data_IF_018962593188
#
_entry.id   IF_018962593188
#
_cell.length_a   1.000
_cell.length_b   1.000
_cell.length_c   1.000
_cell.angle_alpha   90.00
_cell.angle_beta   90.00
_cell.angle_gamma   90.00
#
_symmetry.space_group_name_H-M   'P 1'
#
loop_
_entity.id
_entity.type
_entity.pdbx_description
1 polymer ?
#
# COMPACT_ATOMS: atom_id res chain seq x y z
N UNK A 1 8.48 -7.06 -26.27
CA UNK A 1 7.34 -8.06 -27.15
C UNK A 1 6.06 -8.08 -26.36
N UNK A 2 5.12 -8.73 -26.98
CA UNK A 2 3.67 -8.85 -26.41
C UNK A 2 3.10 -10.06 -26.87
N UNK A 3 2.76 -10.95 -26.24
CA UNK A 3 2.03 -12.25 -27.17
C UNK A 3 0.26 -12.08 -26.13
N UNK A 4 0.06 -12.35 -26.91
CA UNK A 4 -1.70 -12.54 -26.37
C UNK A 4 -2.10 -13.57 -26.92
N UNK A 5 -2.53 -14.28 -25.74
CA UNK A 5 -3.22 -15.66 -25.34
C UNK A 5 -5.17 -15.59 -25.02
N UNK A 6 -6.00 -15.20 -26.18
CA UNK A 6 -7.18 -15.11 -25.79
C UNK A 6 -7.49 -16.72 -25.47
N UNK A 7 -8.96 -17.15 -24.86
CA UNK A 7 -9.64 -18.32 -24.25
C UNK A 7 -8.23 -19.27 -23.83
N UNK A 8 -7.30 -18.72 -22.49
CA UNK A 8 -6.47 -19.70 -22.14
C UNK A 8 -6.55 -20.64 -20.99
N UNK A 9 -5.27 -20.91 -20.88
CA UNK A 9 -5.42 -21.81 -19.13
C UNK A 9 -3.91 -21.59 -19.02
N UNK A 10 -4.00 -21.47 -17.64
CA UNK A 10 -2.36 -21.03 -17.16
C UNK A 10 -1.46 -22.62 -17.49
N UNK A 11 -1.81 -23.74 -17.79
CA UNK A 11 -0.81 -24.63 -18.31
C UNK A 11 -0.25 -24.30 -19.68
N UNK A 12 -1.47 -23.79 -20.53
CA UNK A 12 -0.98 -22.59 -21.97
C UNK A 12 0.01 -21.87 -21.58
N UNK A 13 -0.22 -20.60 -20.66
CA UNK A 13 0.37 -19.54 -20.09
C UNK A 13 1.59 -20.28 -19.90
N UNK A 14 2.02 -20.75 -18.46
CA UNK A 14 3.25 -21.88 -18.84
C UNK A 14 4.24 -22.51 -19.62
N UNK A 15 3.76 -23.17 -20.73
CA UNK A 15 3.98 -23.67 -21.90
C UNK A 15 4.47 -22.33 -22.65
N UNK A 16 3.87 -21.48 -22.65
CA UNK A 16 4.56 -20.48 -23.85
C UNK A 16 5.48 -19.44 -22.96
N UNK A 17 5.58 -19.38 -21.67
CA UNK A 17 7.02 -18.97 -20.29
C UNK A 17 7.84 -20.06 -21.15
N UNK A 18 7.90 -21.26 -21.19
CA UNK A 18 8.82 -21.75 -21.18
C UNK A 18 9.13 -21.90 -22.61
N UNK A 19 8.63 -21.78 -23.85
CA UNK A 19 8.75 -21.46 -25.12
C UNK A 19 9.70 -20.46 -25.15
N UNK A 20 9.29 -19.06 -24.69
CA UNK A 20 9.66 -18.15 -24.88
C UNK A 20 11.32 -17.97 -24.35
N UNK A 21 11.70 -18.41 -22.99
CA UNK A 21 12.73 -19.05 -22.28
C UNK A 21 14.08 -19.10 -23.22
N UNK A 22 13.48 -20.57 -24.03
CA UNK A 22 14.44 -21.50 -25.21
C UNK A 22 14.47 -20.60 -26.37
N UNK A 23 14.00 -19.38 -26.51
CA UNK A 23 13.98 -19.04 -28.32
C UNK A 23 14.78 -17.77 -27.72
N UNK A 24 14.77 -16.77 -26.37
CA UNK A 24 15.31 -16.02 -25.92
C UNK A 24 16.99 -15.85 -25.51
N UNK A 25 17.24 -17.30 -25.56
CA UNK A 25 18.61 -17.50 -25.14
C UNK A 25 18.69 -17.57 -23.15
N UNK A 26 19.32 -18.73 -22.62
CA UNK A 26 19.07 -18.78 -21.66
C UNK A 26 19.83 -17.33 -20.40
N UNK A 27 19.40 -16.45 -20.39
CA UNK A 27 18.65 -15.31 -19.52
C UNK A 27 18.40 -16.05 -18.40
N UNK A 28 18.82 -17.00 -17.25
CA UNK A 28 18.37 -17.16 -16.43
C UNK A 28 18.36 -15.75 -15.46
N UNK A 29 17.02 -15.11 -15.66
CA UNK A 29 16.69 -14.18 -14.66
C UNK A 29 16.39 -15.11 -13.36
N UNK A 30 17.31 -14.44 -12.73
CA UNK A 30 17.95 -14.19 -11.26
C UNK A 30 16.13 -13.57 -10.49
N UNK A 31 15.25 -14.09 -10.43
CA UNK A 31 13.98 -13.41 -9.94
C UNK A 31 13.99 -13.86 -8.26
N UNK A 32 14.00 -12.60 -7.51
CA UNK A 32 14.23 -12.40 -5.86
C UNK A 32 12.37 -12.81 -5.23
N UNK A 33 11.48 -12.53 -6.10
CA UNK A 33 9.64 -12.56 -5.70
C UNK A 33 9.24 -12.67 -6.96
N UNK A 34 7.73 -13.06 -6.71
CA UNK A 34 7.05 -12.89 -7.86
C UNK A 34 6.12 -11.54 -7.02
N UNK A 35 5.44 -11.01 -7.46
CA UNK A 35 4.52 -10.02 -7.49
C UNK A 35 3.20 -9.85 -8.15
N UNK A 36 2.44 -10.61 -7.52
CA UNK A 36 1.03 -10.55 -8.13
C UNK A 36 -0.11 -9.05 -7.95
N UNK A 37 -0.03 -8.50 -8.67
CA UNK A 37 -1.48 -7.29 -8.90
C UNK A 37 -2.76 -7.13 -8.98
N UNK A 38 -3.73 -7.11 -8.04
CA UNK A 38 -4.95 -7.05 -8.16
C UNK A 38 -5.74 -5.87 -8.51
N UNK A 39 -6.50 -5.81 -9.50
CA UNK A 39 -6.99 -4.71 -10.24
C UNK A 39 -8.04 -4.98 -10.99
N UNK A 40 -8.60 -3.85 -11.27
CA UNK A 40 -10.30 -4.23 -12.56
C UNK A 40 -9.34 -3.76 -13.68
N UNK A 41 -10.38 -4.61 -14.63
CA UNK A 41 -10.22 -4.76 -15.93
C UNK A 41 -9.87 -3.30 -16.62
N UNK A 42 -9.04 -2.95 -17.36
CA UNK A 42 -8.55 -1.24 -17.53
C UNK A 42 -7.82 -0.48 -16.63
N UNK A 43 -7.56 -0.82 -15.84
CA UNK A 43 -6.79 -0.39 -14.54
C UNK A 43 -5.36 -0.84 -14.21
N UNK A 44 -5.17 -1.48 -15.31
CA UNK A 44 -3.44 -2.68 -15.15
C UNK A 44 -2.48 -1.33 -15.89
N UNK A 45 -2.75 -0.75 -16.48
CA UNK A 45 -1.17 0.12 -17.17
C UNK A 45 -0.60 0.48 -16.02
N UNK A 46 -0.69 1.41 -15.19
CA UNK A 46 -0.57 2.47 -14.47
C UNK A 46 0.71 1.77 -13.04
N UNK A 47 -0.15 0.61 -12.44
CA UNK A 47 0.58 -0.57 -11.53
C UNK A 47 1.64 -1.23 -12.66
N UNK A 48 1.63 -1.73 -13.68
CA UNK A 48 2.52 -2.49 -14.32
C UNK A 48 3.42 -1.68 -14.62
N UNK A 49 3.36 -0.03 -15.00
CA UNK A 49 4.30 0.49 -15.37
C UNK A 49 5.46 0.95 -14.07
N UNK A 50 4.50 0.74 -12.85
CA UNK A 50 5.13 1.08 -11.50
C UNK A 50 5.77 -0.07 -11.40
N UNK A 51 5.29 -1.81 -11.15
CA UNK A 51 6.24 -2.76 -10.98
C UNK A 51 7.50 -3.03 -12.21
N UNK A 52 7.70 -2.73 -13.32
CA UNK A 52 8.63 -2.89 -14.05
C UNK A 52 9.48 -1.84 -13.67
N UNK A 53 9.51 -0.48 -13.41
CA UNK A 53 9.94 0.37 -12.73
C UNK A 53 11.07 0.06 -11.41
N UNK A 54 10.32 -0.55 -10.75
CA UNK A 54 10.61 -1.55 -9.28
C UNK A 54 11.44 -2.72 -9.82
N UNK A 55 10.67 -3.19 -10.85
CA UNK A 55 11.82 -4.34 -11.27
C UNK A 55 13.56 -4.42 -11.59
N UNK A 56 13.38 -2.84 -11.89
CA UNK A 56 15.29 -2.77 -11.84
C UNK A 56 15.77 -2.82 -10.43
N UNK A 57 15.44 -2.51 -9.79
CA UNK A 57 15.61 -3.13 -8.47
C UNK A 57 15.74 -4.38 -7.82
N UNK A 58 14.51 -4.85 -8.04
CA UNK A 58 13.71 -5.77 -7.39
C UNK A 58 13.53 -6.91 -8.61
N UNK A 59 14.30 -7.62 -9.63
CA UNK A 59 14.09 -8.48 -10.54
C UNK A 59 12.87 -9.47 -9.88
N UNK A 60 12.18 -9.43 -10.64
CA UNK A 60 10.52 -10.19 -10.25
C UNK A 60 9.99 -10.37 -11.43
N UNK A 61 9.33 -11.62 -11.20
CA UNK A 61 7.76 -12.25 -11.94
C UNK A 61 6.54 -10.97 -11.48
N UNK A 62 5.94 -10.35 -12.52
CA UNK A 62 4.93 -10.08 -12.46
C UNK A 62 3.69 -10.57 -13.10
N UNK A 63 2.20 -10.67 -11.85
CA UNK A 63 1.46 -11.41 -12.19
C UNK A 63 0.26 -10.63 -12.36
N UNK A 64 -0.23 -10.16 -12.98
CA UNK A 64 -1.28 -8.75 -13.19
C UNK A 64 -2.63 -9.88 -13.10
N UNK A 65 -3.87 -9.62 -12.34
CA UNK A 65 -5.40 -10.07 -11.64
C UNK A 65 -5.98 -8.98 -12.30
N UNK A 66 -6.54 -8.74 -13.66
CA UNK A 66 -7.45 -8.13 -13.92
C UNK A 66 -8.93 -8.70 -14.11
N UNK A 67 -9.72 -7.87 -12.56
CA UNK A 67 -11.55 -8.56 -12.92
C UNK A 67 -11.97 -7.70 -13.88
N UNK A 68 -12.48 -8.51 -14.88
CA UNK A 68 -13.27 -8.39 -15.97
C UNK A 68 -14.73 -8.30 -15.22
N UNK A 69 -15.45 -8.35 -16.21
CA UNK A 69 -17.37 -8.08 -16.15
C UNK A 69 -17.29 -9.34 -15.59
N UNK A 70 -17.90 -10.02 -14.59
CA UNK A 70 -18.78 -10.95 -14.05
C UNK A 70 -19.88 -11.58 -14.55
N UNK A 71 -20.47 -10.53 -15.11
CA UNK A 71 -22.08 -11.20 -15.35
C UNK A 71 -21.43 -11.66 -17.47
N UNK A 72 -20.27 -11.92 -17.79
CA UNK A 72 -19.81 -12.33 -19.34
C UNK A 72 -19.81 -14.22 -18.86
N UNK A 73 -19.59 -14.64 -19.95
CA UNK A 73 -19.05 -16.08 -20.01
C UNK A 73 -17.84 -16.02 -19.58
N UNK A 74 -17.43 -17.14 -18.51
CA UNK A 74 -16.37 -17.78 -18.12
C UNK A 74 -15.42 -18.37 -18.83
N UNK A 75 -14.55 -17.53 -18.61
CA UNK A 75 -13.39 -17.42 -19.84
C UNK A 75 -11.77 -16.45 -19.02
N UNK A 76 -10.50 -17.00 -19.23
CA UNK A 76 -9.39 -16.30 -19.27
C UNK A 76 -9.10 -15.87 -20.20
N UNK A 77 -8.41 -14.61 -20.76
CA UNK A 77 -7.66 -13.96 -21.08
C UNK A 77 -6.46 -13.30 -20.55
N UNK A 78 -5.16 -13.64 -21.66
CA UNK A 78 -3.96 -13.19 -21.27
C UNK A 78 -2.67 -13.06 -22.12
N UNK A 79 -2.16 -11.95 -21.58
CA UNK A 79 -0.90 -11.20 -22.22
C UNK A 79 -0.03 -11.67 -21.48
N UNK A 80 1.36 -12.60 -22.58
CA UNK A 80 2.24 -12.21 -21.76
C UNK A 80 3.66 -11.00 -22.14
N UNK A 81 4.32 -10.12 -21.95
CA UNK A 81 5.12 -9.13 -21.91
C UNK A 81 6.51 -9.73 -21.57
N UNK A 82 7.25 -9.33 -22.46
CA UNK A 82 9.00 -9.68 -22.39
C UNK A 82 9.78 -8.63 -22.90
N UNK A 83 10.77 -8.34 -22.61
CA UNK A 83 11.82 -7.36 -23.26
C UNK A 83 11.27 -5.67 -23.00
N UNK A 84 11.63 -4.87 -23.59
CA UNK A 84 10.83 -3.61 -23.19
C UNK A 84 9.51 -3.02 -22.85
N UNK A 85 8.12 -3.54 -23.04
CA UNK A 85 7.01 -3.90 -22.23
C UNK A 85 6.83 -4.58 -20.53
N UNK A 86 8.25 -5.28 -20.36
CA UNK A 86 7.74 -5.73 -18.78
C UNK A 86 9.42 -5.39 -18.35
N UNK A 87 10.19 -4.22 -18.72
CA UNK A 87 11.55 -3.82 -17.86
C UNK A 87 12.37 -5.39 -17.94
N UNK A 88 13.11 -5.03 -16.44
CA UNK A 88 13.40 -6.29 -16.00
C UNK A 88 12.77 -7.58 -15.41
N UNK A 89 11.49 -7.92 -16.21
CA UNK A 89 10.69 -8.72 -15.62
C UNK A 89 10.18 -9.55 -16.57
N UNK A 90 9.19 -10.42 -16.07
CA UNK A 90 8.34 -11.12 -17.17
C UNK A 90 6.77 -10.74 -16.43
N UNK A 91 5.74 -9.95 -17.66
CA UNK A 91 5.12 -9.21 -17.48
C UNK A 91 3.59 -9.98 -17.66
N UNK A 92 2.86 -11.07 -17.12
CA UNK A 92 1.73 -12.12 -17.08
C UNK A 92 0.46 -11.20 -16.71
N UNK A 93 -0.21 -10.30 -17.53
CA UNK A 93 -1.82 -9.61 -17.60
C UNK A 93 -2.55 -11.16 -17.33
N UNK A 94 -3.35 -11.56 -16.67
CA UNK A 94 -4.76 -12.16 -16.89
C UNK A 94 -6.13 -11.18 -16.61
N UNK A 95 -6.36 -11.79 -17.81
CA UNK A 95 -8.23 -10.73 -17.55
C UNK A 95 -9.23 -11.97 -16.99
N UNK A 96 -9.72 -11.93 -15.94
CA UNK A 96 -10.75 -13.17 -15.71
C UNK A 96 -12.34 -12.48 -15.86
N UNK A 97 -13.23 -13.31 -16.50
CA UNK A 97 -14.63 -12.75 -16.65
C UNK A 97 -15.42 -14.08 -16.18
N UNK A 98 -16.66 -13.58 -16.01
CA UNK A 98 -18.06 -14.27 -15.20
C UNK A 98 -17.37 -14.89 -13.97
N UNK A 99 -17.71 -16.37 -14.08
CA UNK A 99 -17.65 -16.92 -12.39
C UNK A 99 -16.27 -16.78 -12.34
N UNK A 100 -14.77 -16.83 -13.16
CA UNK A 100 -13.53 -17.14 -12.76
C UNK A 100 -13.23 -15.69 -12.37
N UNK A 101 -13.38 -14.34 -12.27
CA UNK A 101 -13.23 -13.51 -11.24
C UNK A 101 -13.13 -13.90 -9.76
N UNK A 102 -13.76 -14.67 -9.69
CA UNK A 102 -13.80 -15.29 -7.79
C UNK A 102 -12.75 -16.15 -7.40
N UNK A 103 -11.80 -17.03 -8.79
CA UNK A 103 -11.08 -17.99 -8.82
C UNK A 103 -9.68 -17.44 -8.93
N UNK A 104 -9.65 -16.05 -8.54
CA UNK A 104 -8.11 -15.56 -9.32
C UNK A 104 -6.86 -16.56 -7.86
N UNK A 105 -7.19 -16.70 -6.89
CA UNK A 105 -6.09 -17.27 -6.36
C UNK A 105 -5.49 -18.97 -6.87
N UNK A 106 -6.27 -19.36 -7.57
CA UNK A 106 -6.41 -20.85 -8.55
C UNK A 106 -5.67 -20.56 -9.84
N UNK A 107 -6.00 -19.70 -9.92
CA UNK A 107 -5.73 -18.97 -11.45
C UNK A 107 -4.08 -18.81 -11.37
N UNK A 108 -3.57 -18.21 -10.43
CA UNK A 108 -2.25 -17.54 -9.93
C UNK A 108 -1.07 -18.29 -9.35
N UNK A 109 -1.83 -19.12 -8.39
CA UNK A 109 -1.05 -20.64 -7.75
C UNK A 109 0.11 -21.06 -9.15
N UNK A 110 -0.44 -21.75 -10.28
CA UNK A 110 0.74 -22.18 -11.16
C UNK A 110 1.80 -21.46 -11.90
N UNK A 111 1.54 -20.09 -11.14
CA UNK A 111 2.15 -18.93 -12.10
C UNK A 111 3.42 -18.78 -11.12
N UNK A 112 3.06 -18.84 -9.94
CA UNK A 112 4.40 -18.47 -8.97
C UNK A 112 5.39 -19.21 -9.58
N UNK A 113 6.40 -18.15 -8.69
CA UNK A 113 7.48 -19.11 -8.44
C UNK A 113 7.88 -19.89 -7.09
N UNK A 114 8.10 -20.62 -7.16
CA UNK A 114 7.94 -22.41 -6.24
C UNK A 114 9.22 -21.46 -5.03
N UNK A 115 10.22 -21.49 -5.09
CA UNK A 115 11.30 -20.80 -4.02
C UNK A 115 11.46 -19.11 -4.06
N UNK A 116 10.64 -18.34 -4.44
CA UNK A 116 10.16 -16.92 -4.18
C UNK A 116 9.42 -16.42 -3.60
N UNK A 117 9.63 -15.53 -2.79
CA UNK A 117 8.60 -15.15 -2.13
C UNK A 117 6.98 -14.06 -2.78
N UNK A 118 6.15 -14.29 -2.48
CA UNK A 118 4.72 -13.81 -2.84
C UNK A 118 4.28 -12.42 -2.06
N UNK A 119 4.52 -11.42 -3.33
CA UNK A 119 4.12 -10.02 -3.09
C UNK A 119 2.75 -9.90 -3.47
N UNK A 120 1.35 -9.36 -2.81
CA UNK A 120 0.34 -9.12 -3.09
C UNK A 120 0.08 -7.44 -3.01
N UNK A 121 -0.23 -7.30 -4.54
CA UNK A 121 -0.67 -5.44 -4.26
C UNK A 121 -1.94 -5.02 -5.15
N UNK A 122 -2.43 -4.28 -4.01
CA UNK A 122 -3.98 -4.07 -4.22
C UNK A 122 -3.53 -2.18 -4.84
N UNK A 123 -3.73 -1.62 -5.88
CA UNK A 123 -3.27 -0.25 -6.51
C UNK A 123 -4.20 0.76 -5.83
N UNK A 124 -5.43 0.21 -5.54
CA UNK A 124 -6.48 1.19 -5.19
C UNK A 124 -7.49 0.52 -3.84
N UNK A 125 -8.76 -0.10 -4.00
CA UNK A 125 -9.53 -0.44 -3.48
C UNK A 125 -9.27 -1.75 -2.99
N UNK A 126 -8.49 -2.27 -2.08
CA UNK A 126 -8.45 -3.66 -1.22
C UNK A 126 -9.51 -4.00 -0.69
N UNK A 127 -9.23 -5.41 0.06
CA UNK A 127 -10.48 -6.31 0.52
C UNK A 127 -10.17 -5.64 1.70
N UNK A 128 -11.41 -5.72 2.86
CA UNK A 128 -11.55 -5.59 4.28
C UNK A 128 -10.25 -6.55 4.91
N UNK A 129 -10.06 -7.52 4.95
CA UNK A 129 -9.20 -8.24 5.00
C UNK A 129 -7.99 -8.91 4.66
N UNK A 130 -7.31 -8.03 3.53
CA UNK A 130 -6.16 -8.66 2.82
C UNK A 130 -5.32 -9.77 3.19
N UNK A 131 -5.20 -10.36 4.33
CA UNK A 131 -4.41 -11.36 4.84
C UNK A 131 -5.29 -13.24 4.42
N UNK A 132 -7.44 -12.32 4.34
CA UNK A 132 -7.78 -13.57 4.82
C UNK A 132 -8.42 -13.33 2.99
N UNK A 133 -8.15 -12.67 1.90
CA UNK A 133 -8.46 -12.85 0.83
C UNK A 133 -7.80 -14.26 -0.10
N UNK A 134 -8.74 -14.69 -0.53
CA UNK A 134 -7.68 -15.66 -1.60
C UNK A 134 -6.73 -15.78 -1.90
N UNK A 135 -6.58 -14.40 -2.71
CA UNK A 135 -5.00 -13.68 -3.31
C UNK A 135 -4.14 -13.70 -2.47
N UNK A 136 -4.39 -12.83 -0.68
CA UNK A 136 -3.81 -12.81 0.02
C UNK A 136 -3.05 -13.62 0.77
N UNK A 137 -4.28 -14.41 1.00
CA UNK A 137 -3.30 -15.98 1.84
C UNK A 137 -1.90 -16.28 0.85
N UNK A 138 -1.79 -16.57 -0.15
CA UNK A 138 -0.89 -16.47 -1.12
C UNK A 138 0.63 -15.89 -0.46
N UNK A 139 0.22 -14.51 0.04
CA UNK A 139 1.34 -13.73 0.31
C UNK A 139 2.08 -13.67 1.34
N UNK A 140 3.63 -13.72 1.33
CA UNK A 140 4.51 -13.26 2.35
C UNK A 140 4.12 -11.96 3.02
N UNK A 141 3.99 -11.05 1.78
CA UNK A 141 3.52 -9.75 1.72
C UNK A 141 2.68 -8.90 1.36
N UNK A 142 1.48 -8.32 1.85
CA UNK A 142 0.53 -7.80 1.33
C UNK A 142 0.21 -6.21 1.67
N UNK A 143 0.28 -5.52 0.00
CA UNK A 143 0.29 -3.96 -0.07
C UNK A 143 -0.85 -3.97 -0.39
N UNK A 144 -1.54 -3.12 0.15
CA UNK A 144 -2.41 -1.59 -0.11
C UNK A 144 -2.29 -0.26 -0.18
N UNK A 145 -3.12 0.41 -0.64
CA UNK A 145 -2.98 1.73 -1.00
C UNK A 145 -4.41 2.54 -0.81
N UNK A 146 -4.89 3.10 0.33
CA UNK A 146 -5.57 3.77 0.70
C UNK A 146 -5.81 5.04 0.31
N UNK A 147 -4.37 5.49 0.14
CA UNK A 147 -4.89 6.79 -0.89
C UNK A 147 -5.14 6.66 -2.15
N UNK A 148 -5.14 5.68 -3.32
CA UNK A 148 -5.52 5.54 -4.35
C UNK A 148 -7.18 5.20 -4.43
N UNK A 149 -7.96 4.69 -3.16
CA UNK A 149 -9.17 3.74 -3.15
C UNK A 149 -10.16 4.79 -3.11
N UNK A 150 -11.67 4.72 -3.39
CA UNK A 150 -12.24 5.74 -3.42
C UNK A 150 -12.76 6.31 -2.19
N UNK A 151 -12.59 5.72 -0.81
CA UNK A 151 -12.42 6.32 0.18
C UNK A 151 -11.90 6.03 1.64
N UNK A 152 -10.61 7.06 0.84
CA UNK A 152 -9.46 6.82 1.49
C UNK A 152 -9.24 6.58 3.51
N UNK A 153 -10.29 7.34 3.93
CA UNK A 153 -10.34 7.88 5.28
C UNK A 153 -11.28 6.14 5.71
N UNK A 154 -11.71 5.57 5.08
CA UNK A 154 -12.66 4.35 5.55
C UNK A 154 -11.72 2.93 5.36
N UNK A 155 -10.76 3.38 4.62
CA UNK A 155 -10.12 1.89 3.76
C UNK A 155 -8.77 2.04 5.07
N UNK A 156 -8.39 3.52 5.51
CA UNK A 156 -7.37 3.79 6.32
C UNK A 156 -7.79 2.84 7.92
N UNK A 157 -8.71 3.15 8.33
CA UNK A 157 -10.11 2.76 9.34
C UNK A 157 -10.36 1.06 9.41
N UNK A 158 -10.57 0.44 8.07
CA UNK A 158 -10.05 -0.94 8.27
C UNK A 158 -8.92 -1.29 8.11
N UNK A 159 -8.04 -0.64 7.84
CA UNK A 159 -6.43 -1.24 8.18
C UNK A 159 -6.17 -1.43 9.00
N UNK A 160 -6.84 -0.08 10.16
CA UNK A 160 -6.24 -0.61 11.62
C UNK A 160 -7.32 -1.82 12.35
N UNK A 161 -8.41 -1.75 11.81
CA UNK A 161 -9.27 -2.71 12.40
C UNK A 161 -9.10 -3.78 12.37
N UNK A 162 -8.41 -4.63 10.44
CA UNK A 162 -8.44 -5.44 9.93
C UNK A 162 -6.69 -5.93 10.37
N UNK A 163 -5.65 -5.19 10.92
CA UNK A 163 -4.19 -5.30 10.51
C UNK A 163 -4.02 -6.59 10.37
N UNK A 164 -3.06 -7.05 9.75
CA UNK A 164 -2.06 -8.82 10.29
C UNK A 164 -0.40 -8.38 10.13
N UNK A 165 0.28 -8.82 10.75
CA UNK A 165 1.68 -9.25 10.72
C UNK A 165 1.66 -9.43 8.59
N UNK A 166 2.73 -8.45 8.39
CA UNK A 166 2.97 -8.74 6.58
C UNK A 166 2.08 -7.90 6.04
N UNK A 167 1.08 -7.01 6.22
CA UNK A 167 0.13 -6.23 5.56
C UNK A 167 1.03 -4.49 6.19
N UNK A 168 1.06 -3.83 4.86
CA UNK A 168 1.26 -3.00 4.84
C UNK A 168 0.26 -1.69 3.67
N UNK A 169 0.39 -0.13 4.01
CA UNK A 169 -0.08 0.32 2.80
C UNK A 169 1.00 1.54 2.27
N UNK A 170 1.37 1.59 0.85
CA UNK A 170 1.76 2.98 0.34
C UNK A 170 1.85 4.35 1.01
N UNK A 171 0.70 4.33 1.70
CA UNK A 171 0.35 5.86 2.19
C UNK A 171 1.44 5.77 3.41
N UNK A 172 2.17 4.98 3.71
CA UNK A 172 2.66 4.95 4.84
C UNK A 172 4.10 5.10 4.15
N UNK A 173 4.53 4.55 3.33
CA UNK A 173 5.88 4.48 2.56
C UNK A 173 6.01 5.53 1.49
N UNK A 174 4.72 6.65 1.57
CA UNK A 174 4.61 8.21 1.08
C UNK A 174 5.49 9.23 1.70
N UNK A 175 5.05 8.69 3.51
CA UNK A 175 5.90 9.74 4.41
C UNK A 175 6.94 9.65 4.55
N UNK A 176 7.85 8.38 4.12
CA UNK A 176 9.24 8.09 4.64
C UNK A 176 10.09 9.27 4.79
N UNK A 177 10.30 10.20 3.81
CA UNK A 177 11.02 10.78 3.85
C UNK A 177 10.57 12.45 5.12
N UNK A 178 9.55 12.37 5.01
CA UNK A 178 8.78 13.02 5.92
C UNK A 178 9.30 12.86 7.42
N UNK A 179 8.99 11.37 7.54
CA UNK A 179 9.57 11.01 8.76
C UNK A 179 10.81 11.70 9.36
N UNK A 180 11.81 10.92 8.05
CA UNK A 180 13.24 10.95 7.72
C UNK A 180 13.95 12.49 8.57
N UNK A 181 13.20 13.34 8.02
CA UNK A 181 13.67 15.12 7.89
C UNK A 181 13.32 15.52 9.16
N UNK A 182 11.87 15.36 9.82
CA UNK A 182 11.28 15.63 10.87
C UNK A 182 12.55 14.97 12.20
N UNK A 183 12.88 13.59 12.10
CA UNK A 183 13.53 12.63 13.03
C UNK A 183 14.96 13.49 13.34
N UNK A 184 15.42 14.23 12.12
CA UNK A 184 16.92 14.63 11.52
C UNK A 184 16.60 16.08 12.10
N UNK A 185 15.70 16.57 11.95
CA UNK A 185 15.69 18.14 12.76
C UNK A 185 15.53 18.15 14.39
N UNK A 186 14.97 17.07 14.91
CA UNK A 186 14.42 16.55 16.73
C UNK A 186 16.54 16.53 16.67
N UNK A 187 17.58 15.51 16.18
CA UNK A 187 17.97 15.03 16.61
C UNK A 187 19.55 16.37 16.60
N UNK A 188 18.66 17.69 16.23
CA UNK A 188 19.97 18.69 16.35
C UNK A 188 19.62 19.55 17.77
N UNK A 189 20.73 19.48 18.56
CA UNK A 189 20.75 20.75 19.57
C UNK A 189 19.76 21.95 19.04
N UNK A 190 18.81 22.59 20.17
CA UNK A 190 19.27 21.91 21.81
C UNK A 190 17.69 21.06 21.35
N UNK A 191 18.18 19.48 22.40
CA UNK A 191 17.25 18.48 22.39
C UNK A 191 16.35 19.03 23.55
N UNK A 192 15.52 19.68 23.04
CA UNK A 192 14.02 20.15 23.73
C UNK A 192 12.65 19.00 23.64
N UNK A 193 12.28 18.82 24.39
CA UNK A 193 10.73 18.30 24.16
C UNK A 193 10.00 19.45 23.89
N UNK A 194 9.07 18.54 22.68
CA UNK A 194 7.75 19.04 22.00
C UNK A 194 6.89 18.92 22.62
N UNK A 195 6.28 20.08 22.96
CA UNK A 195 4.85 20.46 23.74
C UNK A 195 3.69 20.03 22.98
N UNK A 196 3.74 20.44 21.55
CA UNK A 196 2.48 20.21 20.64
C UNK A 196 2.96 20.02 18.98
N UNK A 197 2.10 19.19 18.38
CA UNK A 197 2.18 19.30 17.23
C UNK A 197 1.07 19.45 16.30
N UNK A 198 1.29 20.02 15.23
CA UNK A 198 0.14 20.20 14.37
C UNK A 198 0.56 19.96 12.66
N UNK A 199 -0.44 18.62 12.42
CA UNK A 199 0.26 18.15 11.16
C UNK A 199 -0.87 18.62 10.40
N UNK A 200 -0.23 19.39 8.92
CA UNK A 200 -1.71 19.77 7.87
C UNK A 200 -1.32 19.05 6.69
N UNK A 201 -2.46 18.83 6.05
CA UNK A 201 -2.38 17.98 4.63
C UNK A 201 -3.98 17.96 4.40
N UNK A 202 -4.57 17.64 2.66
CA UNK A 202 -5.61 17.22 1.82
C UNK A 202 -6.40 16.60 3.15
N UNK A 203 -7.70 16.62 3.42
CA UNK A 203 -8.76 16.49 4.37
C UNK A 203 -9.16 14.96 4.00
N UNK A 204 -8.47 13.93 3.13
CA UNK A 204 -8.66 12.85 2.41
C UNK A 204 -7.45 12.15 2.24
N UNK A 205 -6.52 12.71 2.86
CA UNK A 205 -5.01 11.76 2.92
C UNK A 205 -4.68 10.99 4.18
N UNK A 206 -4.81 9.83 3.71
CA UNK A 206 -4.47 8.63 5.02
C UNK A 206 -3.24 9.20 4.85
N UNK A 207 -1.70 9.26 4.59
CA UNK A 207 -0.52 10.04 4.71
C UNK A 207 -0.24 10.73 6.06
N UNK A 208 -1.33 12.08 5.58
CA UNK A 208 -1.44 12.94 6.24
C UNK A 208 -1.84 12.32 7.94
N UNK A 209 -2.93 11.61 7.82
CA UNK A 209 -2.85 11.60 9.30
C UNK A 209 -2.50 10.11 10.17
N UNK A 210 -1.66 8.86 9.28
CA UNK A 210 -0.67 8.14 9.55
C UNK A 210 0.80 9.14 10.11
N UNK A 211 1.16 10.16 9.60
CA UNK A 211 2.21 11.20 10.13
C UNK A 211 1.39 11.35 11.69
N UNK A 212 0.94 12.00 11.73
CA UNK A 212 0.23 12.48 12.72
C UNK A 212 0.54 11.87 13.91
N UNK A 213 -0.35 10.42 13.51
CA UNK A 213 -0.48 9.66 14.52
C UNK A 213 1.46 8.78 15.26
N UNK A 214 1.84 8.81 13.91
CA UNK A 214 3.60 8.35 14.38
C UNK A 214 3.91 9.46 15.20
N UNK A 215 3.82 10.88 14.87
CA UNK A 215 4.53 11.97 15.67
C UNK A 215 3.97 12.02 17.22
N UNK A 216 2.36 11.54 17.16
CA UNK A 216 1.63 11.47 18.39
C UNK A 216 2.11 10.58 19.28
N UNK A 217 2.71 9.13 19.06
CA UNK A 217 3.06 8.12 19.85
C UNK A 217 4.68 7.89 19.73
N UNK A 218 5.31 8.54 19.10
CA UNK A 218 6.45 8.81 19.51
C UNK A 218 7.07 9.97 20.36
N UNK A 219 6.13 11.40 20.26
CA UNK A 219 6.81 12.52 20.95
C UNK A 219 5.72 12.22 22.31
N UNK A 220 4.74 11.38 22.11
CA UNK A 220 3.86 11.57 23.30
C UNK A 220 3.31 12.90 24.10
N UNK A 221 2.80 13.70 22.66
CA UNK A 221 2.38 15.26 23.23
C UNK A 221 0.94 14.95 22.46
N UNK A 222 -0.07 16.57 22.61
CA UNK A 222 -1.03 16.65 22.05
C UNK A 222 -0.51 16.96 20.33
N UNK A 223 -1.47 16.35 19.66
CA UNK A 223 -1.08 16.21 18.16
C UNK A 223 -2.58 16.62 17.38
N UNK A 224 -2.49 17.40 16.82
CA UNK A 224 -3.45 17.76 16.26
C UNK A 224 -3.49 17.78 14.38
N UNK A 225 -4.28 17.03 13.81
CA UNK A 225 -4.29 17.18 12.82
C UNK A 225 -5.32 17.98 11.55
N UNK A 226 -4.77 19.06 11.17
CA UNK A 226 -6.02 19.87 10.63
C UNK A 226 -5.74 19.93 8.66
N UNK A 227 -7.13 20.50 8.69
CA UNK A 227 -7.11 20.00 6.75
C UNK A 227 -6.13 21.92 6.33
N UNK A 228 -5.69 21.18 5.23
CA UNK A 228 -4.83 22.30 4.56
C UNK A 228 -5.27 22.88 3.69
N UNK A 229 -4.63 24.29 3.32
CA UNK A 229 -5.69 25.18 2.20
C UNK A 229 -5.77 24.17 0.96
N UNK A 230 -7.09 24.80 0.30
CA UNK A 230 -7.44 23.53 -1.22
C UNK A 230 -6.01 24.00 -2.00
N UNK A 231 -5.35 25.34 -1.79
CA UNK A 231 -4.04 25.20 -2.91
C UNK A 231 -2.87 24.48 -2.33
N UNK A 232 -2.65 23.62 -1.48
CA UNK A 232 -1.80 23.11 -1.10
C UNK A 232 -1.74 21.90 -1.84
N UNK A 233 -2.41 21.65 -2.54
CA UNK A 233 -2.43 20.06 -3.35
C UNK A 233 -2.71 18.95 -2.34
N UNK A 234 -2.68 17.78 -2.42
CA UNK A 234 -3.00 16.64 -2.25
C UNK A 234 -1.68 16.18 -1.07
N UNK A 235 -2.15 15.06 -0.19
CA UNK A 235 -0.99 14.83 0.77
C UNK A 235 -0.53 15.89 1.92
N UNK A 236 0.45 15.53 2.52
CA UNK A 236 0.93 16.21 3.56
C UNK A 236 1.38 17.70 2.69
N UNK A 237 1.04 18.84 3.87
CA UNK A 237 1.44 20.04 3.75
C UNK A 237 2.72 20.71 4.69
N UNK A 238 1.94 20.61 5.92
CA UNK A 238 3.32 21.27 6.74
C UNK A 238 3.03 20.55 8.05
N UNK A 239 4.15 20.51 8.99
CA UNK A 239 3.99 20.00 10.03
C UNK A 239 4.78 21.30 11.38
N UNK A 240 4.34 21.87 12.16
CA UNK A 240 4.85 22.53 13.05
C UNK A 240 4.80 21.38 14.34
N UNK A 241 6.38 21.62 15.20
CA UNK A 241 6.82 20.91 16.47
C UNK A 241 6.75 22.15 17.10
N UNK A 242 6.23 22.26 17.96
CA UNK A 242 5.82 23.43 19.22
C UNK A 242 7.31 22.90 20.26
N UNK A 243 8.03 23.93 20.55
CA UNK A 243 8.76 23.35 21.88
C UNK A 243 9.23 24.75 22.75
N UNK A 244 9.64 24.72 23.79
CA UNK A 244 10.20 26.07 24.46
C UNK A 244 11.02 27.32 23.78
N UNK A 245 11.79 26.66 23.20
CA UNK A 245 13.10 27.77 22.16
C UNK A 245 12.32 27.78 21.00
N UNK A 246 11.29 27.34 20.87
CA UNK A 246 10.90 28.29 19.45
C UNK A 246 10.31 26.98 18.42
N UNK A 247 9.36 27.14 17.40
CA UNK A 247 9.05 25.73 16.45
C UNK A 247 10.05 25.20 15.56
N UNK A 248 9.69 23.97 15.30
CA UNK A 248 10.40 23.15 14.29
C UNK A 248 8.90 23.53 12.86
N UNK A 249 9.43 24.17 12.12
CA UNK A 249 8.34 23.89 11.00
C UNK A 249 9.01 23.59 9.58
N UNK A 250 8.04 22.45 9.30
CA UNK A 250 8.57 22.11 7.76
C UNK A 250 7.00 21.98 6.73
N UNK A 251 7.30 23.48 6.25
CA UNK A 251 6.08 23.64 4.89
C UNK A 251 6.80 22.71 3.85
N UNK A 252 5.69 21.99 2.82
CA UNK A 252 6.26 22.59 1.44
C UNK A 252 5.37 23.10 0.85
N UNK A 253 5.57 24.61 0.23
CA UNK A 253 4.96 25.49 -0.30
C UNK A 253 5.21 24.50 -1.93
N UNK A 254 3.93 24.86 -2.72
CA UNK A 254 3.20 23.92 -3.79
C UNK A 254 5.00 23.86 -4.42
N UNK A 255 5.11 22.49 -5.31
CA UNK A 255 6.61 22.52 -5.69
C UNK A 255 7.30 20.85 -5.31
N UNK A 256 8.54 20.93 -5.61
CA UNK A 256 9.16 19.84 -4.88
C UNK A 256 9.97 20.29 -4.36
N UNK A 257 10.11 21.33 -3.09
CA UNK A 257 11.23 22.05 -2.13
C UNK A 257 10.41 22.32 -0.97
N UNK A 258 10.58 21.89 0.19
CA UNK A 258 10.01 22.37 1.48
C UNK A 258 11.12 22.85 2.33
N UNK A 259 10.44 24.38 2.94
CA UNK A 259 11.54 25.20 3.57
C UNK A 259 11.44 24.41 5.30
N UNK A 260 12.34 24.39 5.96
CA UNK A 260 12.73 24.02 7.22
C UNK A 260 12.96 25.41 8.28
N UNK A 261 12.30 25.50 8.93
CA UNK A 261 12.51 26.50 9.01
C UNK A 261 12.31 25.93 10.95
N UNK A 262 13.93 26.24 11.65
CA UNK A 262 13.91 26.59 13.17
C UNK A 262 14.54 27.51 13.90
N UNK A 263 13.65 27.93 15.16
CA UNK A 263 14.30 29.09 16.12
C UNK A 263 15.74 28.85 15.76
N UNK A 264 16.61 30.51 16.22
CA UNK A 264 18.20 30.43 15.87
C UNK A 264 18.91 29.79 14.87
N UNK A 265 18.02 29.51 13.62
CA UNK A 265 18.98 28.90 12.57
C UNK A 265 18.33 29.62 11.11
N UNK A 266 19.31 29.58 10.43
CA UNK A 266 18.53 30.14 9.11
C UNK A 266 17.50 29.48 8.21
N UNK A 267 17.07 29.81 7.32
CA UNK A 267 15.87 29.29 6.73
C UNK A 267 16.79 28.07 5.84
N UNK A 268 15.81 26.93 5.67
CA UNK A 268 16.62 25.41 4.65
C UNK A 268 15.75 25.45 3.84
N UNK A 269 16.11 25.71 2.61
CA UNK A 269 15.54 24.73 1.23
C UNK A 269 15.70 23.42 1.26
N UNK A 270 14.84 22.42 1.38
CA UNK A 270 15.42 20.96 1.13
C UNK A 270 14.75 20.58 0.07
N UNK A 271 14.82 19.48 -0.99
CA UNK A 271 14.31 19.15 -1.39
C UNK A 271 13.25 17.69 -1.20
N UNK A 272 11.92 18.14 -1.41
CA UNK A 272 10.80 17.15 -0.45
C UNK A 272 9.86 17.06 -2.06
N UNK A 273 9.94 16.45 -2.70
CA UNK A 273 9.45 16.21 -3.99
C UNK A 273 8.13 15.16 -3.51
N UNK A 274 7.06 14.89 -4.06
CA UNK A 274 6.15 14.71 -3.78
C UNK A 274 6.62 12.79 -4.43
N UNK A 275 6.40 12.10 -3.35
CA UNK A 275 6.46 10.01 -4.27
C UNK A 275 6.02 10.00 -5.14
N UNK A 276 6.60 9.16 -6.54
CA UNK A 276 5.72 8.55 -7.13
C UNK A 276 5.28 7.25 -6.82
N UNK A 277 4.84 6.71 -7.20
CA UNK A 277 4.02 5.01 -6.99
C UNK A 277 5.28 4.30 -7.08
N UNK A 278 5.64 4.55 -8.37
CA UNK A 278 6.94 3.46 -8.34
C UNK A 278 7.96 3.51 -7.45
N UNK A 279 8.73 4.98 -6.77
CA UNK A 279 9.43 4.81 -5.61
C UNK A 279 8.98 4.16 -4.20
N UNK A 280 7.58 4.33 -4.34
CA UNK A 280 7.48 3.99 -2.87
C UNK A 280 7.46 2.04 -2.97
N UNK A 281 6.46 1.95 -4.06
CA UNK A 281 6.75 0.31 -4.68
C UNK A 281 7.58 -0.27 -4.60
N UNK A 282 8.98 0.20 -5.03
CA UNK A 282 10.12 -0.08 -5.10
C UNK A 282 10.87 -0.12 -4.07
N UNK A 283 10.21 0.55 -2.93
CA UNK A 283 10.48 0.52 -0.93
C UNK A 283 10.01 -0.28 -0.70
N UNK A 284 8.84 -0.48 -0.87
CA UNK A 284 7.77 -1.61 -0.24
C UNK A 284 8.90 -2.98 -0.74
N UNK A 285 9.36 -3.37 -1.79
CA UNK A 285 9.84 -4.51 -2.59
C UNK A 285 11.42 -4.74 -1.43
N UNK A 286 11.62 -3.75 -0.94
CA UNK A 286 13.24 -3.48 -0.46
C UNK A 286 12.82 -4.36 1.11
N UNK A 287 12.09 -4.79 1.71
CA UNK A 287 11.94 -5.60 3.01
C UNK A 287 10.77 -5.82 2.95
N UNK A 288 10.46 -6.83 2.92
CA UNK A 288 9.47 -7.82 3.03
C UNK A 288 9.04 -8.73 4.54
N UNK A 289 10.25 -8.11 5.53
CA UNK A 289 9.62 -8.49 7.06
C UNK A 289 8.03 -7.64 7.15
N UNK A 290 7.57 -7.62 8.31
CA UNK A 290 6.66 -7.29 9.23
C UNK A 290 7.03 -5.55 9.52
N UNK A 291 6.67 -4.64 9.14
CA UNK A 291 6.57 -3.35 9.53
C UNK A 291 5.60 -3.08 10.83
N UNK A 292 6.98 -3.28 12.26
CA UNK A 292 6.42 -3.02 13.78
C UNK A 292 5.48 -1.89 13.74
N UNK A 293 6.71 -0.89 13.58
CA UNK A 293 6.08 0.39 13.44
C UNK A 293 4.89 0.93 13.08
N UNK A 294 4.47 0.26 11.56
CA UNK A 294 3.28 0.66 11.03
C UNK A 294 1.80 0.29 12.05
N UNK A 295 2.18 -1.13 12.30
CA UNK A 295 1.22 -1.78 13.00
C UNK A 295 0.76 -1.25 14.01
N UNK A 296 2.25 -0.66 14.73
CA UNK A 296 1.78 0.54 16.13
C UNK A 296 1.26 1.53 16.18
N UNK A 297 1.88 2.41 14.78
CA UNK A 297 1.13 3.57 14.77
C UNK A 297 -0.41 3.42 14.37
N UNK A 298 -0.83 2.05 13.59
CA UNK A 298 -2.19 1.90 12.97
C UNK A 298 -2.80 1.76 14.14
N UNK A 299 -2.46 1.20 14.95
CA UNK A 299 -3.20 0.48 16.60
C UNK A 299 -3.08 1.44 17.62
N UNK A 300 -2.36 2.29 17.89
CA UNK A 300 -2.04 2.61 19.15
C UNK A 300 -1.98 4.56 18.24
N UNK A 301 -1.12 4.82 17.36
CA UNK A 301 -1.07 6.00 16.86
C UNK A 301 -2.57 6.57 16.65
N UNK A 302 -2.77 6.59 15.69
CA UNK A 302 -4.32 6.85 15.14
C UNK A 302 -5.32 7.30 16.27
N UNK A 303 -5.84 6.61 17.33
CA UNK A 303 -6.46 7.20 18.79
C UNK A 303 -5.70 8.43 18.94
N UNK A 304 -4.63 8.61 19.19
CA UNK A 304 -4.16 9.86 19.95
C UNK A 304 -4.35 11.08 18.53
N UNK A 305 -4.50 11.05 17.83
CA UNK A 305 -4.75 12.09 16.75
C UNK A 305 -6.20 12.74 17.16
N UNK A 306 -5.63 14.47 17.50
CA UNK A 306 -7.12 14.92 17.95
C UNK A 306 -7.32 14.52 19.46
N UNK A 307 -6.64 13.77 19.77
CA UNK A 307 -7.29 13.39 21.45
C UNK A 307 -7.25 14.49 22.18
N UNK A 308 -8.17 14.88 23.35
CA UNK A 308 -8.32 15.66 24.23
C UNK A 308 -7.33 14.93 25.40
N UNK A 309 -6.45 16.08 25.86
CA UNK A 309 -5.25 15.86 27.15
C UNK A 309 -6.43 15.04 28.16
N UNK A 310 -5.94 13.98 28.17
CA UNK A 310 -6.43 13.43 29.23
C UNK A 310 -5.82 13.70 30.71
N UNK A 311 -6.53 14.53 31.59
CA UNK A 311 -5.59 15.56 32.38
C UNK A 311 -6.20 14.21 33.43
N UNK A 312 -4.56 13.25 33.62
CA UNK A 312 -4.81 12.09 34.26
C UNK A 312 -4.57 13.19 35.96
N UNK A 313 -5.44 12.97 36.66
CA UNK A 313 -5.86 13.71 37.97
C UNK A 313 -4.81 13.64 38.70
N UNK A 314 -3.64 14.29 39.16
CA UNK A 314 -2.88 14.18 39.98
C UNK A 314 -3.05 13.52 40.96
N UNK A 315 -2.69 12.06 42.04
CA UNK A 315 -3.29 11.72 43.19
C UNK A 315 -2.35 12.52 43.85
N UNK A 316 -3.59 12.85 44.32
CA UNK A 316 -3.28 14.06 45.60
C UNK A 316 -2.25 13.39 46.77
N UNK A 317 -0.95 14.23 46.77
CA UNK A 317 -0.33 13.51 47.84
C UNK A 317 -1.32 13.35 49.25
N UNK A 318 -1.51 12.45 50.09
CA UNK A 318 -2.15 12.75 51.01
C UNK A 318 -0.79 13.18 52.03
N UNK A 319 -1.00 14.41 52.40
CA UNK A 319 0.16 15.15 53.55
C UNK A 319 -0.42 14.18 54.61
N UNK A 320 0.45 13.61 55.00
CA UNK A 320 0.44 13.27 56.33
C UNK A 320 0.90 13.81 57.47
N UNK A 321 0.64 14.72 58.33
CA UNK A 321 0.55 15.40 59.30
C UNK A 321 1.31 14.84 60.36
N UNK A 322 2.63 14.81 60.71
CA UNK A 322 3.49 14.29 61.91
C UNK A 322 3.25 14.65 63.31
N UNK A 323 1.69 14.47 64.53
CA UNK A 323 1.71 14.74 65.31
C UNK A 323 2.43 14.20 66.03
N UNK A 324 3.76 14.87 66.84
CA UNK A 324 4.64 14.06 67.98
C UNK A 324 3.66 14.22 69.61
N UNK A 325 3.79 12.86 69.79
CA UNK A 325 3.47 12.86 71.26
C UNK A 325 3.86 11.50 71.35
N UNK A 326 4.91 10.26 72.35
CA UNK A 326 5.46 11.07 73.62
C UNK A 326 5.41 10.15 74.57
N UNK A 327 6.57 9.06 74.26
CA UNK A 327 6.47 8.23 75.90
C UNK A 327 5.65 6.58 75.76
N UNK A 328 6.37 5.70 76.07
CA UNK A 328 6.55 4.52 77.08
C UNK A 328 7.04 3.16 76.41
N UNK A 329 7.98 2.65 76.70
CA UNK A 329 8.63 1.64 76.83
C UNK A 329 8.08 0.51 78.02
N UNK A 330 7.71 -0.71 78.12
CA UNK A 330 9.18 -1.72 78.16
C UNK A 330 9.07 -3.00 77.20
N UNK A 331 10.27 -2.97 76.68
CA UNK A 331 10.94 -4.49 77.10
C UNK A 331 10.30 -6.08 77.04
N UNK A 332 10.84 -6.96 76.13
CA UNK A 332 11.72 -7.83 76.43
C UNK A 332 11.62 -9.04 75.56
N UNK A 333 13.00 -9.53 75.46
CA UNK A 333 13.20 -10.69 74.84
C UNK A 333 12.26 -11.55 73.59
N UNK A 334 13.00 -12.14 72.69
CA UNK A 334 14.47 -12.83 72.45
C UNK A 334 14.29 -13.55 71.11
N UNK A 335 15.42 -13.63 70.67
CA UNK A 335 16.52 -14.98 69.68
C UNK A 335 15.29 -15.80 69.17
N UNK A 336 15.96 -15.70 67.81
CA UNK A 336 17.04 -15.72 66.67
C UNK A 336 16.89 -16.70 65.96
N UNK A 337 18.09 -16.49 64.66
CA UNK A 337 18.22 -17.13 63.59
C UNK A 337 17.87 -18.54 63.57
N UNK A 338 17.56 -18.87 61.74
CA UNK A 338 18.72 -18.84 61.28
C UNK A 338 17.86 -19.57 59.89
N UNK A 339 18.32 -19.38 58.59
CA UNK A 339 18.42 -20.58 57.61
C UNK A 339 17.94 -20.76 56.72
N UNK A 340 17.47 -20.88 55.39
CA UNK A 340 16.95 -21.34 54.42
C UNK A 340 18.17 -22.78 54.25
N UNK A 341 18.42 -23.61 53.45
CA UNK A 341 17.82 -23.52 51.98
C UNK A 341 17.18 -24.85 51.55
N UNK A 342 17.19 -24.30 49.83
CA UNK A 342 16.95 -25.64 48.60
C UNK A 342 16.08 -26.60 49.17
N UNK A 343 15.59 -27.65 47.92
CA UNK A 343 15.57 -27.89 46.74
C UNK A 343 14.87 -28.67 46.01
N UNK A 344 14.65 -28.77 44.48
CA UNK A 344 14.42 -30.00 43.39
C UNK A 344 13.13 -30.26 43.81
N UNK A 345 12.01 -29.96 42.58
CA UNK A 345 11.97 -31.48 41.38
C UNK A 345 10.70 -32.34 41.55
N UNK A 346 10.06 -32.53 40.59
CA UNK A 346 9.54 -32.10 39.60
C UNK A 346 8.46 -33.12 38.89
N UNK A 347 8.29 -33.81 37.40
CA UNK A 347 7.28 -34.47 37.58
C UNK A 347 5.66 -34.09 36.98
N UNK A 348 5.31 -33.93 35.82
CA UNK A 348 4.70 -33.91 34.64
C UNK A 348 3.50 -35.05 35.11
N UNK A 349 2.56 -35.15 34.78
CA UNK A 349 1.45 -36.26 34.01
C UNK A 349 0.05 -35.23 33.59
N UNK A 350 0.00 -36.08 32.36
CA UNK A 350 -1.03 -36.18 31.35
C UNK A 350 -1.11 -37.28 31.04
N UNK A 351 -2.32 -37.74 30.00
CA UNK A 351 -3.55 -38.09 30.38
C UNK A 351 -4.36 -39.18 30.36
N UNK A 352 -5.63 -38.80 30.13
CA UNK A 352 -6.41 -39.74 30.74
C UNK A 352 -7.59 -39.72 29.34
N UNK A 353 -7.89 -40.88 28.39
CA UNK A 353 -8.84 -40.97 27.08
C UNK A 353 -9.59 -41.55 27.95
N UNK A 354 -11.02 -41.18 27.26
CA UNK A 354 -12.20 -42.34 27.41
C UNK A 354 -12.79 -42.11 26.28
N UNK A 355 -13.37 -43.23 25.17
CA UNK A 355 -14.22 -43.39 23.88
C UNK A 355 -15.53 -43.67 24.75
N UNK A 356 -16.41 -42.99 23.24
CA UNK A 356 -17.38 -44.00 23.07
C UNK A 356 -18.04 -44.07 21.49
N UNK A 357 -18.28 -44.86 21.58
CA UNK A 357 -18.84 -45.64 19.77
C UNK A 357 -20.89 -44.78 19.77
N UNK A 358 -20.99 -45.19 18.25
CA UNK A 358 -22.45 -45.03 18.38
C UNK A 358 -22.76 -44.91 17.00
N UNK A 359 -22.69 -46.24 16.17
CA UNK A 359 -22.95 -46.50 15.22
C UNK A 359 -24.82 -46.37 14.66
N UNK A 360 -24.60 -45.66 13.69
CA UNK A 360 -26.49 -45.62 12.59
C UNK A 360 -25.99 -45.39 11.32
N UNK A 361 -26.61 -46.50 11.10
CA UNK A 361 -26.48 -46.46 9.09
C UNK A 361 -27.76 -46.67 9.03
N UNK A 362 -28.25 -46.40 7.45
CA UNK A 362 -29.25 -47.02 6.60
C UNK A 362 -29.62 -44.86 5.97
N UNK A 363 -30.35 -44.84 5.00
CA UNK A 363 -30.35 -45.74 3.32
C UNK A 363 -29.99 -44.61 2.21
N UNK A 364 -30.10 -45.51 1.48
CA UNK A 364 -29.98 -45.06 -0.21
C UNK A 364 -31.08 -45.54 -0.56
N UNK A 365 -31.71 -44.63 -1.82
CA UNK A 365 -32.00 -45.42 -2.89
C UNK A 365 -31.41 -45.33 -3.91
N UNK A 366 -31.29 -46.17 -4.99
CA UNK A 366 -30.76 -45.67 -6.57
C UNK A 366 -32.13 -46.70 -7.26
N UNK A 367 -32.34 -46.10 -8.69
CA UNK A 367 -33.45 -46.24 -9.53
C UNK A 367 -33.08 -45.37 -10.26
N UNK A 368 -33.37 -44.78 -11.89
CA UNK A 368 -32.99 -45.18 -13.09
C UNK A 368 -33.17 -43.97 -13.95
N UNK A 369 -32.82 -44.48 -14.96
CA UNK A 369 -32.26 -43.55 -16.18
C UNK A 369 -33.88 -43.94 -17.44
N UNK A 370 -34.22 -42.14 -18.01
CA UNK A 370 -35.37 -42.44 -19.14
C UNK A 370 -34.42 -41.30 -20.37
N UNK A 371 -34.48 -42.23 -21.15
CA UNK A 371 -33.61 -41.84 -22.73
C UNK A 371 -34.88 -41.58 -23.50
N UNK A 372 -35.20 -40.70 -24.51
CA UNK A 372 -35.75 -40.19 -25.98
C UNK A 372 -36.06 -39.19 -26.05
N UNK A 373 -35.24 -38.45 -26.81
CA UNK A 373 -35.27 -38.70 -28.34
C UNK A 373 -36.06 -37.32 -28.85
N UNK A 374 -35.69 -36.68 -29.71
CA UNK A 374 -35.67 -35.82 -31.45
C UNK A 374 -37.03 -35.30 -31.82
N UNK A 375 -37.21 -34.16 -32.34
CA UNK A 375 -37.86 -33.75 -33.58
C UNK A 375 -37.39 -32.07 -33.17
N UNK A 376 -36.39 -32.06 -34.36
CA UNK A 376 -36.90 -31.22 -35.54
C UNK A 376 -38.50 -30.17 -35.97
N UNK A 377 -38.35 -29.09 -36.14
CA UNK A 377 -38.55 -28.72 -37.19
C UNK A 377 -38.11 -27.00 -38.06
N UNK A 378 -38.03 -26.68 -38.83
CA UNK A 378 -37.29 -25.91 -39.59
C UNK A 378 -38.37 -25.07 -40.24
N UNK A 379 -38.39 -23.70 -41.07
CA UNK A 379 -39.36 -23.24 -41.70
C UNK A 379 -40.52 -22.29 -41.56
N UNK A 380 -40.44 -21.13 -41.23
CA UNK A 380 -40.12 -20.60 -43.01
C UNK A 380 -40.54 -19.08 -43.10
N UNK A 381 -40.08 -18.35 -44.14
CA UNK A 381 -39.87 -16.98 -43.98
C UNK A 381 -41.53 -16.76 -45.14
N UNK A 382 -41.36 -15.21 -44.45
CA UNK A 382 -42.56 -14.46 -45.34
C UNK A 382 -42.67 -12.64 -45.14
N UNK A 383 -42.06 -12.04 -46.16
CA UNK A 383 -42.66 -10.55 -45.86
C UNK A 383 -43.41 -10.39 -46.77
N UNK A 384 -44.37 -9.81 -46.99
CA UNK A 384 -44.28 -8.66 -47.86
C UNK A 384 -44.37 -6.95 -47.93
N UNK A 385 -44.27 -6.21 -48.72
CA UNK A 385 -44.64 -4.96 -48.99
C UNK A 385 -45.73 -4.46 -48.96
N UNK A 386 -46.03 -3.01 -48.78
CA UNK A 386 -45.63 -1.62 -49.19
C UNK A 386 -46.23 -0.68 -48.61
N UNK A 387 -46.42 0.89 -48.92
CA UNK A 387 -46.72 1.89 -48.13
C UNK A 387 -47.74 2.55 -48.60
N UNK A 388 -48.27 3.53 -48.35
CA UNK A 388 -47.66 5.06 -48.74
C UNK A 388 -47.51 6.35 -47.60
N UNK A 389 -46.24 6.92 -47.22
CA UNK A 389 -46.50 8.60 -47.45
C UNK A 389 -46.59 9.18 -46.14
N UNK A 390 -46.06 9.95 -45.61
CA UNK A 390 -45.78 11.32 -44.96
C UNK A 390 -44.09 11.42 -44.63
N UNK A 391 -43.62 12.54 -45.60
CA UNK A 391 -42.46 13.08 -45.04
C UNK A 391 -42.42 14.35 -44.00
N UNK A 392 -41.20 15.12 -44.16
CA UNK A 392 -40.35 14.47 -43.29
C UNK A 392 -40.41 16.16 -42.17
N UNK A 393 -39.94 15.46 -40.24
CA UNK A 393 -39.44 16.68 -40.15
C UNK A 393 -37.83 15.98 -39.82
N UNK A 394 -36.78 17.36 -40.29
CA UNK A 394 -35.13 17.03 -39.78
C UNK A 394 -34.90 17.73 -38.61
N UNK A 395 -34.26 16.70 -37.59
CA UNK A 395 -34.25 16.65 -36.05
C UNK A 395 -32.40 16.10 -36.45
N UNK A 396 -31.64 17.01 -36.88
CA UNK A 396 -29.98 17.62 -36.51
C UNK A 396 -29.48 16.81 -35.93
N UNK A 397 -28.31 15.72 -36.32
CA UNK A 397 -27.25 15.26 -35.72
C UNK A 397 -26.61 16.51 -35.27
N UNK A 398 -25.54 16.29 -33.99
CA UNK A 398 -24.93 16.77 -32.93
C UNK A 398 -23.76 17.02 -34.01
N UNK A 399 -23.47 18.63 -33.97
CA UNK A 399 -21.95 18.71 -34.65
C UNK A 399 -20.61 18.29 -33.56
N UNK A 400 -20.02 17.90 -34.36
CA UNK A 400 -18.84 17.77 -33.82
C UNK A 400 -17.97 19.39 -33.47
N UNK A 401 -17.71 19.41 -32.36
CA UNK A 401 -16.48 20.61 -31.69
C UNK A 401 -15.28 20.74 -32.61
N UNK A 402 -14.81 21.40 -33.22
CA UNK A 402 -13.91 21.77 -33.92
C UNK A 402 -12.87 21.79 -33.06
N UNK A 403 -11.25 21.00 -32.73
CA UNK A 403 -10.15 21.21 -31.77
C UNK A 403 -10.14 22.72 -31.87
N UNK A 404 -9.69 23.24 -30.98
CA UNK A 404 -8.47 24.71 -31.15
C UNK A 404 -7.00 24.42 -31.53
N UNK A 405 -7.25 25.56 -32.34
CA UNK A 405 -5.60 25.34 -32.94
C UNK A 405 -4.93 25.13 -32.32
N UNK A 406 -3.60 24.90 -33.02
CA UNK A 406 -2.26 25.26 -32.18
C UNK A 406 -1.65 26.36 -32.16
N UNK A 407 -0.71 26.69 -31.26
CA UNK A 407 -0.12 28.33 -30.88
C UNK A 407 1.15 28.17 -32.01
N UNK A 408 1.27 29.28 -32.34
CA UNK A 408 2.66 29.84 -33.14
C UNK A 408 3.23 29.34 -33.03
N UNK A 409 4.67 29.26 -33.22
CA UNK A 409 5.86 28.27 -33.14
C UNK A 409 6.71 29.62 -32.88
N UNK A 410 7.73 29.95 -32.30
CA UNK A 410 8.49 30.80 -32.05
C UNK A 410 9.01 31.09 -32.69
N UNK A 411 10.01 32.22 -33.38
CA UNK A 411 10.87 32.37 -33.56
C UNK A 411 12.47 32.28 -33.89
N UNK A 412 13.18 31.83 -34.41
CA UNK A 412 14.64 31.06 -34.42
C UNK A 412 15.52 31.99 -33.28
N UNK A 413 15.82 31.99 -32.15
CA UNK A 413 17.29 32.36 -31.46
C UNK A 413 17.97 32.48 -32.28
N UNK A 414 18.64 33.88 -32.90
CA UNK A 414 19.95 33.73 -33.34
C UNK A 414 21.05 33.03 -32.60
N UNK A 415 21.62 32.31 -33.36
CA UNK A 415 22.97 31.21 -33.12
C UNK A 415 23.87 32.52 -32.12
N UNK A 416 24.77 32.51 -31.02
CA UNK A 416 25.42 32.98 -30.29
C UNK A 416 26.75 32.23 -31.13
N UNK A 417 27.54 33.65 -31.25
CA UNK A 417 29.23 33.63 -32.50
C UNK A 417 29.56 32.56 -31.01
N UNK A 418 31.00 31.78 -31.37
CA UNK A 418 31.65 31.11 -30.77
C UNK A 418 32.80 32.07 -29.66
N UNK A 419 32.80 32.37 -28.84
CA UNK A 419 33.60 33.37 -28.06
C UNK A 419 35.44 32.18 -28.01
N UNK A 420 35.97 32.87 -29.40
CA UNK A 420 37.27 32.47 -29.30
C UNK A 420 38.64 32.87 -28.13
N UNK A 421 38.71 31.97 -28.04
CA UNK A 421 39.83 32.51 -26.61
C UNK A 421 41.36 32.91 -26.85
N UNK A 422 41.23 34.11 -26.61
CA UNK A 422 43.11 34.95 -27.19
C UNK A 422 43.92 34.09 -26.55
N UNK A 423 44.70 33.98 -27.11
CA UNK A 423 45.95 33.55 -26.28
C UNK A 423 46.78 34.44 -25.60
N UNK A 424 47.34 34.61 -24.59
CA UNK A 424 48.26 35.26 -23.85
C UNK A 424 48.56 36.62 -23.46
N UNK A 425 48.24 36.58 -21.98
CA UNK A 425 49.49 38.40 -21.65
C UNK A 425 49.91 37.06 -20.12
N UNK A 426 51.50 36.93 -20.28
CA UNK A 426 52.07 36.99 -19.28
C UNK A 426 52.29 37.68 -18.10
N UNK A 427 51.77 37.85 -16.56
CA UNK A 427 53.36 38.21 -15.84
C UNK A 427 52.98 38.71 -14.68
N UNK A 428 53.31 37.98 -13.29
CA UNK A 428 54.26 38.63 -12.36
C UNK A 428 53.34 38.72 -10.96
N UNK A 429 54.35 38.72 -10.05
CA UNK A 429 53.98 38.65 -8.82
C UNK A 429 53.14 38.30 -7.47
N UNK A 430 53.75 37.41 -6.48
CA UNK A 430 54.96 37.56 -5.77
C UNK A 430 54.86 36.26 -4.53
#
# INVERSE_FOLDING_TARGET
MIIDLPSTTSSKINRSLLDLREQGGSVALSRVLTLVIVTEDGQAEDPIAAANAASFEHPCRVVVLARGAKRASPRMDAQIRVGGDAGASEVIVLRLYGSLVDHGASVVTPLLLADAPVVVWWPGDAPDLPAEDPIGTLADRRITDANSAKRPSAQLAKRRESYRPGDTDIAWTRITRWRGLLASALDQPPHEKVTEVTVSGSADSPSTDLLAAWLALALRCPTKRIKAPARSGPGVHSVVLNRRGGPITLVRPEGTTAELTMAHQPERSISLPRRTLRECLAEELRRLDDDEVYAEVLAKGLPLVNAEPTVRPARAASTRTATARGGATPAKAGSGAKAGPEAKAGAKTAPKAATKAGTKAVTKPAAKPGARATRSSAAAKTAPTTGPESGPATARAPRRRKAPAPAPTPAPVPEAEPVVPSPGSEADAS
#
